data_IF_639063009617
#
_entry.id   IF_639063009617
#
_cell.length_a   1.000
_cell.length_b   1.000
_cell.length_c   1.000
_cell.angle_alpha   90.00
_cell.angle_beta   90.00
_cell.angle_gamma   90.00
#
_symmetry.space_group_name_H-M   'P 1'
#
loop_
_entity.id
_entity.type
_entity.pdbx_description
1 polymer ?
#
# COMPACT_ATOMS: atom_id res chain seq x y z
N UNK A 1 -27.57 6.32 -13.88
CA UNK A 1 -26.17 7.12 -13.36
C UNK A 1 -25.70 6.22 -12.47
N UNK A 2 -26.59 6.27 -11.03
CA UNK A 2 -26.18 5.73 -9.81
C UNK A 2 -25.82 4.22 -9.81
N UNK A 3 -26.68 3.23 -10.54
CA UNK A 3 -26.07 1.71 -10.86
C UNK A 3 -24.90 1.50 -12.10
N UNK A 4 -24.62 2.72 -12.80
CA UNK A 4 -23.12 2.28 -13.45
C UNK A 4 -21.80 2.53 -12.32
N UNK A 5 -22.37 3.85 -11.81
CA UNK A 5 -21.15 3.84 -10.74
C UNK A 5 -21.04 2.78 -9.75
N UNK A 6 -22.06 2.14 -9.08
CA UNK A 6 -22.27 0.95 -8.01
C UNK A 6 -21.74 -0.42 -9.16
N UNK A 7 -21.74 -0.60 -9.81
CA UNK A 7 -21.00 -1.70 -10.65
C UNK A 7 -19.65 -1.63 -10.82
N UNK A 8 -19.29 0.35 -11.31
CA UNK A 8 -18.18 0.42 -11.36
C UNK A 8 -17.12 0.30 -9.83
N UNK A 9 -17.71 0.88 -8.96
CA UNK A 9 -16.95 0.46 -7.26
C UNK A 9 -17.21 -1.23 -7.15
N UNK A 10 -17.95 -1.90 -7.69
CA UNK A 10 -18.02 -3.32 -6.76
C UNK A 10 -16.63 -3.87 -8.05
N UNK A 11 -17.00 -3.17 -9.10
CA UNK A 11 -15.81 -3.97 -9.95
C UNK A 11 -14.33 -3.65 -9.69
N UNK A 12 -14.18 -2.44 -9.49
CA UNK A 12 -12.75 -2.23 -8.93
C UNK A 12 -12.29 -2.53 -7.38
N UNK A 13 -13.38 -2.54 -6.52
CA UNK A 13 -13.29 -3.87 -5.33
C UNK A 13 -12.97 -4.38 -5.73
N UNK A 14 -13.46 -5.80 -6.25
CA UNK A 14 -13.65 -6.94 -7.00
C UNK A 14 -12.46 -6.82 -7.78
N UNK A 15 -11.23 -5.89 -8.66
CA UNK A 15 -10.00 -5.67 -9.19
C UNK A 15 -9.05 -5.75 -7.78
N UNK A 16 -9.19 -4.73 -6.92
CA UNK A 16 -8.81 -4.78 -6.25
C UNK A 16 -9.08 -6.53 -5.49
N UNK A 17 -8.93 -6.82 -4.33
CA UNK A 17 -8.99 -7.99 -4.14
C UNK A 17 -7.90 -9.52 -5.21
N UNK A 18 -7.67 -8.61 -6.38
CA UNK A 18 -7.24 -9.96 -7.01
C UNK A 18 -5.12 -9.35 -7.00
N UNK A 19 -4.37 -10.83 -7.25
CA UNK A 19 -3.17 -10.71 -6.86
C UNK A 19 -2.57 -9.67 -7.57
N UNK A 20 -2.95 -9.97 -9.13
CA UNK A 20 -2.34 -8.39 -10.00
C UNK A 20 -2.18 -7.31 -9.58
N UNK A 21 -3.38 -6.65 -9.40
CA UNK A 21 -3.69 -5.37 -8.75
C UNK A 21 -2.75 -5.53 -7.65
N UNK A 22 -2.10 -6.19 -6.52
CA UNK A 22 -1.59 -6.06 -5.03
C UNK A 22 -0.30 -5.34 -5.99
N UNK A 23 0.27 -6.54 -7.03
CA UNK A 23 1.76 -5.68 -7.12
C UNK A 23 1.95 -4.58 -8.02
N UNK A 24 0.37 -4.24 -8.94
CA UNK A 24 0.74 -3.25 -9.48
C UNK A 24 0.30 -1.58 -8.93
N UNK A 25 -0.53 -1.89 -7.31
CA UNK A 25 -0.41 -1.07 -6.61
C UNK A 25 1.00 -0.93 -5.62
N UNK A 26 1.43 -1.44 -5.48
CA UNK A 26 3.01 -1.50 -4.76
C UNK A 26 3.73 -0.78 -5.96
N UNK A 27 3.81 -1.28 -6.76
CA UNK A 27 5.14 -0.90 -8.28
C UNK A 27 4.65 0.57 -8.08
N UNK A 28 3.02 0.79 -7.91
CA UNK A 28 2.50 2.63 -7.98
C UNK A 28 3.49 3.44 -6.91
N UNK A 29 3.23 3.16 -5.98
CA UNK A 29 3.67 3.38 -4.49
C UNK A 29 5.28 3.09 -4.84
N UNK A 30 5.89 2.44 -5.14
CA UNK A 30 7.05 2.64 -5.11
C UNK A 30 8.01 3.41 -6.15
N UNK A 31 7.61 3.44 -7.21
CA UNK A 31 7.54 4.58 -8.02
C UNK A 31 6.97 5.96 -7.71
N UNK A 32 6.31 6.32 -7.01
CA UNK A 32 6.25 7.66 -6.24
C UNK A 32 7.21 8.12 -5.40
N UNK A 33 7.48 6.52 -4.07
CA UNK A 33 8.25 7.94 -3.27
C UNK A 33 9.73 7.26 -4.05
N UNK A 34 10.15 6.67 -5.09
CA UNK A 34 11.01 6.97 -5.96
C UNK A 34 11.41 7.60 -6.59
N UNK A 35 10.07 8.85 -7.08
CA UNK A 35 10.43 10.25 -7.51
C UNK A 35 10.84 11.25 -6.55
N UNK A 36 10.39 10.68 -5.06
CA UNK A 36 10.98 11.65 -3.81
C UNK A 36 12.46 10.97 -3.55
N UNK A 37 13.22 10.31 -3.89
CA UNK A 37 14.28 9.71 -3.71
C UNK A 37 14.23 8.95 -2.54
N UNK A 38 13.19 8.09 -2.24
CA UNK A 38 13.40 6.83 -1.57
C UNK A 38 12.99 5.34 -2.45
N UNK A 39 14.08 4.27 -1.97
CA UNK A 39 13.66 2.92 -2.67
C UNK A 39 12.79 2.74 -1.47
N UNK A 40 12.01 1.77 -2.60
CA UNK A 40 10.64 1.30 -1.00
C UNK A 40 10.62 -0.16 -2.17
N UNK A 41 10.71 -1.24 -0.96
CA UNK A 41 10.15 -2.57 -1.83
C UNK A 41 9.07 -3.69 -0.45
N UNK A 42 8.71 -4.26 -1.24
CA UNK A 42 7.91 -5.14 -0.10
C UNK A 42 7.98 -6.40 -1.01
N UNK A 43 7.95 -7.64 -0.16
CA UNK A 43 8.13 -9.20 -0.85
C UNK A 43 6.78 -9.19 -1.34
N UNK A 44 5.37 -8.79 -0.08
CA UNK A 44 4.36 -9.22 -0.49
C UNK A 44 3.44 -7.94 -0.05
N UNK A 45 2.55 -7.64 -0.74
CA UNK A 45 1.41 -6.91 -0.14
C UNK A 45 -0.10 -7.70 0.20
N UNK A 46 -0.73 -7.66 1.16
CA UNK A 46 -2.35 -8.03 1.36
C UNK A 46 -2.89 -6.72 1.89
N UNK A 47 -4.28 -6.77 1.81
CA UNK A 47 -5.26 -6.10 2.17
C UNK A 47 -6.23 -6.42 2.02
N UNK A 48 -7.07 -5.81 3.14
CA UNK A 48 -8.57 -6.04 3.18
C UNK A 48 -9.53 -4.68 2.85
N UNK A 49 -10.28 -4.82 1.90
CA UNK A 49 -10.98 -3.22 1.79
C UNK A 49 -12.31 -3.32 2.83
N UNK A 50 -12.89 -4.24 3.08
CA UNK A 50 -13.79 -4.38 3.97
C UNK A 50 -13.01 -3.41 5.52
N UNK A 51 -12.41 -4.16 5.93
CA UNK A 51 -11.68 -3.78 7.10
C UNK A 51 -10.70 -2.37 6.88
N UNK A 52 -10.55 -1.80 6.18
CA UNK A 52 -9.45 -0.96 4.93
C UNK A 52 -8.16 -1.32 5.99
N UNK A 53 -7.53 -2.61 6.13
CA UNK A 53 -6.21 -3.00 6.24
C UNK A 53 -5.34 -3.33 5.39
N UNK A 54 -4.14 -3.24 5.85
CA UNK A 54 -3.17 -3.49 4.85
C UNK A 54 -2.18 -4.00 5.42
N UNK A 55 -1.39 -5.17 5.07
CA UNK A 55 -0.50 -5.46 5.93
C UNK A 55 0.59 -6.06 4.68
N UNK A 56 1.93 -5.73 4.92
CA UNK A 56 2.91 -5.69 4.04
C UNK A 56 3.81 -6.60 4.86
N UNK A 57 4.91 -7.25 3.88
CA UNK A 57 5.64 -8.56 4.30
C UNK A 57 7.08 -8.07 3.73
N UNK A 58 8.17 -8.51 4.06
CA UNK A 58 9.74 -8.03 3.37
C UNK A 58 9.67 -7.08 3.42
N UNK A 59 9.34 -5.52 4.03
CA UNK A 59 9.93 -3.93 3.63
C UNK A 59 10.99 -3.93 4.16
N UNK A 60 11.76 -3.44 2.89
CA UNK A 60 13.13 -2.44 2.69
C UNK A 60 12.93 -1.55 2.20
N UNK A 61 13.48 -0.64 2.62
CA UNK A 61 13.36 1.15 2.87
C UNK A 61 14.86 1.74 2.57
N UNK A 62 15.09 2.42 1.11
CA UNK A 62 16.65 2.98 1.19
C UNK A 62 16.31 4.03 0.31
N UNK A 63 17.95 4.61 0.09
CA UNK A 63 18.15 5.73 -0.74
C UNK A 63 17.75 5.12 -2.37
N UNK A 64 16.87 5.83 -2.72
CA UNK A 64 17.16 5.78 -4.78
C UNK A 64 18.25 6.41 -5.12
N UNK A 65 18.69 7.74 -4.40
CA UNK A 65 19.66 8.63 -4.92
C UNK A 65 21.22 8.27 -4.60
N UNK A 66 21.20 6.84 -3.58
CA UNK A 66 22.59 6.54 -3.36
C UNK A 66 22.42 4.93 -3.54
N UNK A 67 22.68 4.50 -4.81
CA UNK A 67 22.32 3.02 -5.66
C UNK A 67 23.62 2.42 -5.44
N UNK A 68 24.07 2.52 -4.42
CA UNK A 68 24.73 1.55 -3.69
C UNK A 68 25.34 1.16 -2.51
N UNK A 69 24.03 1.78 -1.90
CA UNK A 69 23.71 1.38 -0.27
C UNK A 69 23.06 0.29 -0.02
N UNK A 70 23.15 -0.50 1.34
CA UNK A 70 22.19 -1.12 1.65
C UNK A 70 20.97 -0.46 1.90
N UNK A 71 19.74 -0.83 2.17
CA UNK A 71 19.06 -0.60 2.88
C UNK A 71 19.04 0.26 4.29
N UNK A 72 18.59 1.42 4.61
CA UNK A 72 18.71 1.55 5.88
C UNK A 72 17.94 1.27 6.64
N UNK A 73 16.41 0.71 6.56
CA UNK A 73 15.69 0.00 7.42
C UNK A 73 14.75 -1.55 6.34
N UNK A 74 15.03 -2.01 7.42
CA UNK A 74 14.35 -3.49 6.99
C UNK A 74 13.48 -4.06 8.22
N UNK A 75 11.87 -4.19 7.71
CA UNK A 75 11.02 -4.86 8.62
C UNK A 75 10.52 -5.98 8.48
N UNK A 76 10.31 -7.01 8.49
CA UNK A 76 9.54 -8.18 8.82
C UNK A 76 8.53 -8.08 8.23
N UNK A 77 7.69 -7.13 8.96
CA UNK A 77 6.08 -6.82 8.29
C UNK A 77 5.85 -5.63 8.96
N UNK A 78 5.01 -4.95 7.74
CA UNK A 78 3.95 -3.68 8.88
C UNK A 78 2.68 -3.79 8.08
N UNK A 79 1.58 -3.36 9.00
CA UNK A 79 0.28 -4.11 9.55
C UNK A 79 -0.14 -2.14 9.72
N UNK A 80 -1.63 -1.57 8.78
CA UNK A 80 -1.61 -0.83 8.89
C UNK A 80 -3.36 -0.24 9.14
N UNK A 81 -3.94 0.41 9.33
CA UNK A 81 -5.57 0.19 8.96
C UNK A 81 -5.58 1.74 8.74
N UNK A 82 -6.54 1.99 7.65
CA UNK A 82 -6.91 3.60 7.20
C UNK A 82 -8.28 3.60 7.99
N UNK A 83 -8.87 4.71 7.83
CA UNK A 83 -10.36 5.54 8.27
C UNK A 83 -10.97 5.25 7.39
N UNK A 84 -12.26 4.57 7.73
CA UNK A 84 -12.99 4.72 6.45
C UNK A 84 -14.10 6.03 6.65
N UNK A 85 -13.89 7.00 7.86
CA UNK A 85 -14.73 7.78 7.38
C UNK A 85 -13.93 8.95 6.68
N UNK A 86 -12.54 9.32 6.90
CA UNK A 86 -11.67 10.03 6.25
C UNK A 86 -11.64 9.17 4.62
N UNK A 87 -11.45 8.18 4.11
CA UNK A 87 -11.37 7.69 2.85
C UNK A 87 -12.44 7.75 2.32
N UNK A 88 -13.98 7.58 2.76
CA UNK A 88 -15.37 8.17 1.66
C UNK A 88 -14.82 9.77 1.58
N UNK A 89 -14.21 10.21 2.25
CA UNK A 89 -14.19 11.91 1.77
C UNK A 89 -12.69 12.10 1.13
N UNK A 90 -12.43 10.22 0.57
CA UNK A 90 -11.60 11.04 -0.74
C UNK A 90 -9.94 11.28 -0.32
N UNK A 91 -10.40 11.18 1.28
CA UNK A 91 -8.58 11.39 1.94
C UNK A 91 -7.58 10.36 2.49
N UNK A 92 -6.80 9.54 2.00
CA UNK A 92 -6.60 7.99 2.19
C UNK A 92 -5.54 8.60 3.96
N UNK A 93 -6.15 8.31 4.93
CA UNK A 93 -5.37 8.56 6.01
C UNK A 93 -5.38 7.31 7.42
N UNK A 94 -3.94 7.05 7.10
CA UNK A 94 -3.84 5.75 8.26
C UNK A 94 -4.07 6.30 9.67
N UNK A 95 -4.97 5.10 10.12
CA UNK A 95 -5.29 5.50 11.81
C UNK A 95 -4.58 4.36 13.04
N UNK A 96 -3.78 3.91 12.81
CA UNK A 96 -2.91 2.88 13.34
C UNK A 96 -1.73 2.25 12.36
N UNK A 97 -0.76 1.88 12.51
CA UNK A 97 0.28 1.34 11.90
C UNK A 97 1.06 0.50 13.21
N UNK A 98 1.34 -0.34 12.43
CA UNK A 98 2.29 -1.44 13.76
C UNK A 98 3.41 -1.89 12.65
N UNK A 99 4.68 -1.91 13.67
CA UNK A 99 5.77 -2.69 12.95
C UNK A 99 6.65 -3.62 13.08
N UNK A 100 6.51 -4.94 12.97
CA UNK A 100 7.13 -5.91 13.57
C UNK A 100 8.82 -6.29 13.24
N UNK A 101 9.40 -6.27 14.27
CA UNK A 101 10.44 -7.62 13.61
C UNK A 101 11.81 -6.23 12.70
N UNK A 102 11.68 -5.29 13.61
CA UNK A 102 12.58 -3.83 13.03
C UNK A 102 14.34 -4.09 13.79
#
# INVERSE_FOLDING_TARGET
>A
MAAACLAAVVLLVGLAHTPLARGFLLSRVAGHLRSQGIDFSADRLVYNLLTLSVWLEGVSVGSATATQQPPFLRVQSVAASLSASELLRGMPVVENAELRGV
#
